data_IF_331875177196
#
_entry.id   IF_331875177196
#
_cell.length_a   1.000
_cell.length_b   1.000
_cell.length_c   1.000
_cell.angle_alpha   90.00
_cell.angle_beta   90.00
_cell.angle_gamma   90.00
#
_symmetry.space_group_name_H-M   'P 1'
#
loop_
_entity.id
_entity.type
_entity.pdbx_description
1 polymer ?
#
# COMPACT_ATOMS: atom_id res chain seq x y z
N UNK A 1 34.86 -33.54 -25.64
CA UNK A 1 33.71 -32.93 -24.28
C UNK A 1 32.74 -33.36 -24.93
N UNK A 2 31.54 -34.09 -23.87
CA UNK A 2 30.37 -34.54 -24.59
C UNK A 2 29.14 -33.26 -24.54
N UNK A 3 28.42 -32.87 -25.23
CA UNK A 3 27.90 -32.11 -25.80
C UNK A 3 26.72 -31.28 -24.21
N UNK A 4 26.30 -32.71 -24.03
CA UNK A 4 25.08 -33.28 -22.70
C UNK A 4 25.72 -32.72 -21.28
N UNK A 5 27.12 -32.56 -21.25
CA UNK A 5 27.38 -32.74 -19.74
C UNK A 5 27.13 -31.72 -18.58
N UNK A 6 26.91 -30.59 -19.31
CA UNK A 6 26.70 -29.51 -18.16
C UNK A 6 25.04 -29.11 -18.25
N UNK A 7 24.16 -29.55 -18.81
CA UNK A 7 22.76 -29.20 -19.27
C UNK A 7 21.89 -29.52 -18.00
N UNK A 8 21.34 -28.58 -17.44
CA UNK A 8 20.15 -29.13 -16.75
C UNK A 8 18.73 -29.74 -17.08
N UNK A 9 18.53 -31.16 -16.38
CA UNK A 9 17.53 -31.85 -16.35
C UNK A 9 16.12 -31.17 -17.56
N UNK A 10 15.83 -29.33 -17.53
CA UNK A 10 15.13 -28.62 -18.34
C UNK A 10 15.36 -28.87 -19.72
N UNK A 11 16.62 -28.50 -19.68
CA UNK A 11 17.37 -27.81 -20.83
C UNK A 11 17.64 -29.25 -22.13
N UNK A 12 17.80 -30.37 -21.51
CA UNK A 12 18.01 -31.76 -22.02
C UNK A 12 16.66 -31.99 -22.02
N UNK A 13 15.35 -32.06 -21.78
CA UNK A 13 14.10 -32.44 -22.19
C UNK A 13 13.62 -31.56 -23.56
N UNK A 14 13.88 -29.95 -23.38
CA UNK A 14 13.53 -28.94 -24.21
C UNK A 14 14.24 -29.68 -25.80
N UNK A 15 15.75 -29.89 -25.35
CA UNK A 15 16.32 -30.71 -26.64
C UNK A 15 16.28 -31.54 -26.96
N UNK A 16 15.59 -32.70 -25.71
CA UNK A 16 15.14 -33.86 -26.85
C UNK A 16 13.71 -33.63 -27.57
N UNK A 17 12.82 -32.31 -26.83
CA UNK A 17 11.52 -31.98 -27.52
C UNK A 17 12.27 -31.80 -28.85
N UNK A 18 13.17 -30.84 -29.26
CA UNK A 18 13.67 -30.46 -30.42
C UNK A 18 14.16 -31.18 -30.95
N UNK A 19 15.01 -32.57 -30.79
CA UNK A 19 15.28 -33.67 -31.55
C UNK A 19 14.35 -34.33 -32.29
N UNK A 20 12.97 -34.00 -31.90
CA UNK A 20 11.92 -34.78 -31.95
C UNK A 20 11.01 -35.78 -31.38
N UNK A 21 12.27 -35.96 -30.10
CA UNK A 21 12.29 -36.93 -28.65
C UNK A 21 11.03 -36.98 -28.06
N UNK A 22 10.41 -37.67 -27.43
CA UNK A 22 9.19 -37.71 -26.23
C UNK A 22 9.84 -38.01 -24.99
N UNK A 23 9.93 -37.21 -23.99
CA UNK A 23 10.49 -37.38 -22.66
C UNK A 23 9.99 -37.24 -21.45
N UNK A 24 9.30 -38.61 -20.60
CA UNK A 24 8.58 -38.78 -20.08
C UNK A 24 9.01 -38.07 -19.04
N UNK A 25 7.53 -37.71 -18.06
CA UNK A 25 8.39 -36.34 -17.18
C UNK A 25 8.94 -36.95 -16.12
N UNK A 26 9.14 -38.15 -15.56
CA UNK A 26 9.85 -39.03 -14.39
C UNK A 26 10.90 -39.34 -14.75
N UNK A 27 11.42 -39.52 -16.28
CA UNK A 27 12.50 -39.40 -16.71
C UNK A 27 13.71 -38.73 -15.35
N UNK A 28 14.89 -40.11 -15.22
CA UNK A 28 16.44 -39.66 -14.90
C UNK A 28 17.28 -38.67 -16.15
N UNK A 29 17.96 -38.06 -15.60
CA UNK A 29 18.50 -36.84 -16.45
C UNK A 29 19.71 -37.96 -16.89
N UNK A 30 20.48 -39.02 -16.55
CA UNK A 30 20.75 -40.26 -17.44
C UNK A 30 20.31 -40.51 -18.30
N UNK A 31 18.80 -41.20 -18.46
CA UNK A 31 17.65 -41.97 -19.22
C UNK A 31 17.67 -40.88 -20.29
N UNK A 32 17.43 -39.35 -20.00
CA UNK A 32 16.99 -38.50 -21.03
C UNK A 32 18.37 -38.08 -22.10
N UNK A 33 19.79 -38.26 -21.51
CA UNK A 33 21.01 -38.14 -22.15
C UNK A 33 21.18 -39.18 -23.35
N UNK A 34 20.76 -40.25 -22.35
CA UNK A 34 21.37 -41.53 -23.54
C UNK A 34 20.28 -41.82 -24.55
N UNK A 35 18.65 -41.69 -24.45
CA UNK A 35 17.95 -41.39 -25.13
C UNK A 35 17.88 -40.36 -26.24
N UNK A 36 18.53 -38.79 -26.00
CA UNK A 36 19.39 -37.61 -26.61
C UNK A 36 20.39 -38.59 -27.68
N UNK A 37 21.61 -39.20 -27.16
CA UNK A 37 22.20 -39.47 -27.60
C UNK A 37 22.04 -40.64 -28.96
N UNK A 38 21.33 -41.27 -28.76
CA UNK A 38 20.78 -42.20 -29.05
C UNK A 38 19.73 -41.98 -30.73
N UNK A 39 19.31 -40.68 -30.70
CA UNK A 39 18.33 -40.37 -31.78
C UNK A 39 19.20 -39.78 -33.05
N UNK A 40 18.34 -40.24 -34.39
CA UNK A 40 19.10 -40.16 -35.54
C UNK A 40 20.12 -38.94 -35.82
N UNK A 41 19.29 -37.59 -35.19
CA UNK A 41 19.87 -36.29 -35.10
C UNK A 41 20.64 -36.20 -34.50
N UNK A 42 20.88 -36.76 -33.13
CA UNK A 42 22.66 -36.60 -32.65
C UNK A 42 23.41 -37.33 -33.29
N UNK A 43 23.11 -38.17 -33.42
CA UNK A 43 24.13 -39.23 -34.77
C UNK A 43 24.43 -38.38 -36.48
N UNK A 44 23.95 -37.76 -36.71
CA UNK A 44 23.66 -37.16 -38.01
C UNK A 44 24.60 -36.22 -37.88
N UNK A 45 23.71 -35.00 -37.09
CA UNK A 45 24.18 -33.75 -37.25
C UNK A 45 24.42 -33.23 -35.86
N UNK A 46 25.83 -33.03 -35.38
CA UNK A 46 26.48 -33.07 -34.28
C UNK A 46 26.56 -31.36 -34.46
N UNK A 47 27.00 -30.42 -35.56
CA UNK A 47 26.31 -29.44 -35.65
C UNK A 47 25.43 -28.40 -34.90
N UNK A 48 24.34 -28.89 -35.98
CA UNK A 48 23.11 -28.72 -35.34
C UNK A 48 22.55 -29.16 -33.89
N UNK A 49 22.58 -30.14 -33.36
CA UNK A 49 22.55 -30.47 -31.70
C UNK A 49 23.34 -29.43 -30.69
N UNK A 50 24.70 -28.72 -31.46
CA UNK A 50 25.35 -28.12 -30.62
C UNK A 50 24.76 -26.43 -30.98
N UNK A 51 24.16 -26.03 -32.15
CA UNK A 51 23.38 -24.76 -32.12
C UNK A 51 22.41 -24.60 -31.16
N UNK A 52 21.35 -25.73 -31.30
CA UNK A 52 20.00 -26.10 -30.47
C UNK A 52 20.59 -26.10 -29.13
N UNK A 53 21.55 -26.43 -28.35
CA UNK A 53 21.85 -26.70 -27.36
C UNK A 53 22.59 -24.96 -26.99
N UNK A 54 23.39 -23.91 -27.69
CA UNK A 54 23.51 -22.90 -27.68
C UNK A 54 22.39 -21.84 -27.38
N UNK A 55 21.48 -22.01 -28.69
CA UNK A 55 20.32 -21.27 -28.40
C UNK A 55 19.17 -21.51 -26.75
N UNK A 56 19.49 -22.86 -26.72
CA UNK A 56 18.34 -23.38 -25.37
C UNK A 56 19.51 -22.06 -23.84
N UNK A 57 20.63 -22.41 -24.13
CA UNK A 57 21.55 -22.00 -23.08
C UNK A 57 21.08 -20.17 -23.20
N UNK A 58 21.42 -20.04 -23.92
CA UNK A 58 21.11 -18.18 -23.97
C UNK A 58 19.68 -18.12 -24.09
N UNK A 59 19.00 -18.18 -24.34
CA UNK A 59 17.06 -18.43 -23.87
C UNK A 59 16.99 -18.21 -22.70
N UNK A 60 17.69 -19.21 -22.09
CA UNK A 60 17.42 -19.34 -20.31
C UNK A 60 18.74 -18.15 -19.49
N UNK A 61 19.86 -17.82 -20.59
CA UNK A 61 20.50 -16.62 -19.72
C UNK A 61 19.55 -15.44 -20.18
N UNK A 62 18.90 -14.98 -20.86
CA UNK A 62 18.42 -13.77 -21.50
C UNK A 62 17.40 -13.92 -20.60
N UNK A 63 16.39 -14.97 -20.09
CA UNK A 63 15.17 -15.07 -19.49
C UNK A 63 15.70 -14.25 -17.69
N UNK A 64 17.01 -15.25 -17.45
CA UNK A 64 17.07 -14.76 -15.95
C UNK A 64 17.39 -13.27 -15.72
N UNK A 65 18.02 -12.92 -16.85
CA UNK A 65 19.27 -11.66 -16.77
C UNK A 65 17.25 -10.41 -16.81
N UNK A 66 16.85 -10.75 -17.74
CA UNK A 66 15.28 -9.58 -17.75
C UNK A 66 14.35 -9.89 -16.42
N UNK A 67 14.72 -10.90 -15.69
CA UNK A 67 14.13 -11.35 -14.60
C UNK A 67 14.42 -10.34 -13.04
N UNK A 68 15.84 -10.73 -13.46
CA UNK A 68 16.55 -9.71 -12.50
C UNK A 68 16.72 -8.40 -12.43
N UNK A 69 16.60 -7.85 -13.67
CA UNK A 69 16.79 -6.35 -14.01
C UNK A 69 14.89 -5.75 -13.54
N UNK A 70 14.18 -6.67 -13.64
CA UNK A 70 13.02 -6.43 -13.38
C UNK A 70 12.48 -5.72 -11.86
N UNK A 71 13.20 -7.18 -11.32
CA UNK A 71 13.23 -7.24 -9.76
C UNK A 71 14.20 -5.79 -8.90
N UNK A 72 15.31 -5.74 -9.99
CA UNK A 72 16.31 -4.34 -9.58
C UNK A 72 14.96 -2.74 -9.64
N UNK A 73 14.41 -3.15 -10.62
CA UNK A 73 13.61 -2.14 -10.83
C UNK A 73 12.36 -1.66 -9.72
N UNK A 74 11.91 -2.76 -9.79
CA UNK A 74 10.79 -3.12 -8.44
C UNK A 74 11.38 -2.61 -7.24
N UNK A 75 12.67 -3.10 -6.64
CA UNK A 75 13.35 -2.56 -5.73
C UNK A 75 13.33 -1.19 -5.18
N UNK A 76 13.89 -0.59 -6.22
CA UNK A 76 14.10 1.10 -6.92
C UNK A 76 12.63 1.42 -6.75
N UNK A 77 12.06 1.01 -7.27
CA UNK A 77 10.17 1.71 -7.00
C UNK A 77 9.95 1.72 -5.47
N UNK A 78 10.08 0.84 -5.37
CA UNK A 78 9.65 0.70 -3.67
C UNK A 78 10.72 1.63 -2.50
N UNK A 79 11.76 1.65 -2.59
CA UNK A 79 12.50 2.72 -1.92
C UNK A 79 12.19 3.84 -2.38
N UNK A 80 11.65 4.25 -3.20
CA UNK A 80 11.33 5.39 -3.95
C UNK A 80 9.99 5.62 -3.23
N UNK A 81 8.75 5.19 -3.46
CA UNK A 81 7.71 4.87 -2.04
C UNK A 81 8.36 5.14 -0.76
N UNK A 82 9.01 4.47 -0.31
CA UNK A 82 8.92 4.43 0.96
C UNK A 82 9.54 5.96 1.11
N UNK A 83 10.38 6.34 0.83
CA UNK A 83 11.28 7.58 0.66
C UNK A 83 9.76 9.16 0.95
N UNK A 84 9.43 8.78 -0.37
CA UNK A 84 7.85 9.67 -0.23
C UNK A 84 7.47 9.61 0.55
N UNK A 85 6.67 7.87 1.41
CA UNK A 85 5.53 8.30 2.51
C UNK A 85 6.59 9.17 3.81
N UNK A 86 7.96 8.51 3.92
CA UNK A 86 8.14 9.45 4.74
C UNK A 86 8.53 10.95 4.99
N UNK A 87 8.61 11.43 3.47
CA UNK A 87 8.91 12.87 3.78
C UNK A 87 7.21 13.64 3.53
N UNK A 88 6.43 12.63 3.48
CA UNK A 88 4.80 13.06 3.68
C UNK A 88 4.71 13.46 5.06
N UNK A 89 5.23 12.29 5.73
CA UNK A 89 4.94 11.90 6.90
C UNK A 89 5.39 13.20 7.68
N UNK A 90 7.12 12.92 7.31
CA UNK A 90 7.79 14.64 8.38
C UNK A 90 7.12 15.98 7.74
N UNK A 91 6.36 15.71 6.46
CA UNK A 91 5.72 17.47 6.10
C UNK A 91 4.00 17.71 6.92
N UNK A 92 3.78 16.29 6.90
CA UNK A 92 2.02 16.21 7.87
C UNK A 92 2.54 16.32 9.50
N UNK A 93 3.82 15.73 9.88
CA UNK A 93 4.01 16.32 11.27
C UNK A 93 4.71 17.74 11.48
N UNK A 94 5.31 18.71 10.50
CA UNK A 94 5.58 20.05 10.32
C UNK A 94 4.59 20.69 10.47
N UNK A 95 3.20 20.52 8.98
CA UNK A 95 2.48 20.65 9.62
C UNK A 95 1.66 20.90 10.79
N UNK A 96 1.55 19.25 11.81
CA UNK A 96 1.05 19.34 12.42
C UNK A 96 2.05 20.21 13.94
N UNK A 97 2.83 20.45 13.50
CA UNK A 97 4.17 21.46 14.39
C UNK A 97 3.34 23.19 14.31
N UNK A 98 2.98 23.13 12.86
CA UNK A 98 2.56 25.04 12.79
C UNK A 98 1.09 25.58 13.05
N UNK A 99 0.01 23.83 13.03
CA UNK A 99 -1.03 23.66 13.08
C UNK A 99 -1.74 24.09 14.61
N UNK A 100 -0.88 23.61 15.33
CA UNK A 100 -1.09 23.34 16.63
C UNK A 100 0.04 24.30 17.73
N UNK A 101 0.16 25.53 17.55
CA UNK A 101 0.83 27.07 18.26
C UNK A 101 -0.51 27.40 18.66
N UNK A 102 -1.87 27.63 18.22
CA UNK A 102 -3.01 27.66 19.30
C UNK A 102 -3.23 26.63 18.94
N UNK A 103 -3.08 25.68 20.55
CA UNK A 103 -4.40 25.65 21.31
C UNK A 103 -5.63 26.48 20.82
N UNK A 104 -6.78 25.71 19.99
CA UNK A 104 -7.72 26.46 20.69
C UNK A 104 -8.30 26.40 22.11
N UNK A 105 -7.61 27.26 23.00
CA UNK A 105 -7.10 26.95 24.29
C UNK A 105 -8.89 26.96 24.76
N UNK A 106 -9.27 26.20 25.43
CA UNK A 106 -10.52 26.35 26.67
C UNK A 106 -10.75 28.06 26.23
N UNK A 107 -10.04 28.89 26.85
CA UNK A 107 -9.93 30.31 27.15
C UNK A 107 -10.36 31.08 25.78
N UNK A 108 -9.78 31.04 24.58
CA UNK A 108 -10.55 31.19 23.18
C UNK A 108 -12.05 30.78 22.71
N UNK A 109 -11.86 29.87 22.82
CA UNK A 109 -13.51 28.79 22.87
C UNK A 109 -14.27 29.58 24.04
N UNK A 110 -13.94 29.82 25.06
CA UNK A 110 -15.26 30.92 25.89
C UNK A 110 -15.17 32.00 25.80
N UNK A 111 -14.31 32.57 25.02
CA UNK A 111 -14.12 34.01 24.46
C UNK A 111 -15.19 33.98 23.61
N UNK A 112 -15.31 33.13 22.75
CA UNK A 112 -15.84 32.86 21.39
C UNK A 112 -17.27 32.84 21.64
N UNK A 113 -17.37 32.12 23.15
CA UNK A 113 -18.48 31.49 23.48
C UNK A 113 -19.61 32.91 24.26
N UNK A 114 -18.55 33.16 25.14
CA UNK A 114 -19.13 34.50 25.60
C UNK A 114 -19.71 35.79 24.99
N UNK A 115 -19.39 35.78 23.43
CA UNK A 115 -19.82 36.51 22.97
C UNK A 115 -20.77 36.52 22.24
N UNK A 116 -21.49 34.86 22.36
CA UNK A 116 -22.76 34.80 21.84
C UNK A 116 -23.94 34.91 22.48
N UNK A 117 -24.14 35.98 23.25
CA UNK A 117 -25.20 36.64 23.96
C UNK A 117 -26.87 36.53 22.69
N UNK A 118 -26.80 34.73 22.72
CA UNK A 118 -28.59 34.70 22.05
C UNK A 118 -29.78 34.78 22.39
N UNK A 119 -30.48 35.60 22.38
CA UNK A 119 -31.34 35.55 23.13
C UNK A 119 -32.70 34.24 23.21
N UNK A 120 -32.58 33.80 24.81
CA UNK A 120 -33.22 32.66 24.64
C UNK A 120 -34.86 33.00 24.24
N UNK A 121 -35.42 31.87 23.25
CA UNK A 121 -36.36 32.75 22.75
C UNK A 121 -37.70 32.50 23.82
N UNK A 122 -38.55 33.67 24.40
CA UNK A 122 -39.26 33.17 25.28
C UNK A 122 -40.78 32.56 25.01
N UNK A 123 -40.86 31.93 23.53
CA UNK A 123 -42.17 31.50 22.87
C UNK A 123 -41.70 29.63 22.64
N UNK A 124 -42.60 29.00 23.46
CA UNK A 124 -42.25 27.19 23.38
C UNK A 124 -42.25 26.73 22.12
N UNK A 125 -42.81 27.50 21.02
CA UNK A 125 -42.75 26.63 19.48
C UNK A 125 -41.40 27.58 18.58
N UNK A 126 -40.65 28.11 19.43
CA UNK A 126 -39.44 29.10 18.83
C UNK A 126 -38.34 27.93 19.55
N UNK A 127 -38.64 27.16 20.73
CA UNK A 127 -37.01 26.91 21.12
C UNK A 127 -36.82 25.73 20.55
N UNK A 128 -37.68 24.66 19.93
CA UNK A 128 -37.68 23.76 19.51
C UNK A 128 -36.11 23.72 18.73
N UNK A 129 -36.81 25.29 17.81
CA UNK A 129 -35.70 25.34 16.21
C UNK A 129 -34.32 26.01 16.80
N UNK A 130 -34.81 26.90 18.09
CA UNK A 130 -33.43 27.03 18.63
C UNK A 130 -32.53 25.74 19.40
N UNK A 131 -33.00 24.78 19.95
CA UNK A 131 -32.15 23.61 19.93
C UNK A 131 -31.53 23.05 18.93
N UNK A 132 -32.51 23.09 17.99
CA UNK A 132 -32.05 21.64 16.43
C UNK A 132 -30.74 22.74 16.32
N UNK A 133 -30.92 24.18 15.76
CA UNK A 133 -29.78 24.70 15.45
C UNK A 133 -28.55 24.85 16.13
N UNK A 134 -28.54 24.71 17.55
CA UNK A 134 -28.11 24.51 18.45
C UNK A 134 -26.70 23.07 18.35
N UNK A 135 -27.47 22.12 18.32
CA UNK A 135 -27.07 20.80 18.16
C UNK A 135 -26.21 20.46 16.73
N UNK A 136 -27.34 21.11 15.83
CA UNK A 136 -26.23 20.93 14.29
C UNK A 136 -24.62 22.48 14.69
N UNK A 137 -24.86 23.30 15.10
CA UNK A 137 -23.77 23.78 15.29
C UNK A 137 -22.85 23.33 16.15
N UNK A 138 -23.03 22.24 17.48
CA UNK A 138 -22.04 21.69 17.82
C UNK A 138 -21.97 20.21 17.11
N UNK A 139 -22.65 19.96 16.07
CA UNK A 139 -22.39 18.45 15.21
C UNK A 139 -20.55 19.17 14.45
N UNK A 140 -21.44 20.40 14.11
CA UNK A 140 -20.48 21.21 12.47
C UNK A 140 -19.06 21.65 12.96
N UNK A 141 -18.76 21.80 14.43
CA UNK A 141 -17.80 22.67 15.75
C UNK A 141 -17.19 21.34 15.98
N UNK A 142 -17.59 20.00 15.85
CA UNK A 142 -16.99 18.97 16.90
C UNK A 142 -16.88 19.55 18.70
N UNK A 143 -18.30 19.61 18.74
CA UNK A 143 -17.90 20.12 20.40
C UNK A 143 -18.06 19.01 21.20
N UNK A 144 -16.68 18.74 22.12
CA UNK A 144 -17.03 17.71 22.74
C UNK A 144 -18.20 17.68 23.48
N UNK A 145 -18.94 16.42 24.10
CA UNK A 145 -20.40 16.41 24.62
C UNK A 145 -20.20 16.93 26.38
N UNK A 146 -18.66 16.56 27.08
CA UNK A 146 -18.63 17.20 28.02
C UNK A 146 -18.30 19.17 28.20
N UNK A 147 -18.49 19.27 27.38
CA UNK A 147 -18.48 21.36 26.93
C UNK A 147 -19.96 21.64 26.62
N UNK A 148 -20.81 20.79 26.13
CA UNK A 148 -21.91 21.13 25.57
C UNK A 148 -22.92 21.23 26.43
N UNK A 149 -22.57 20.99 27.99
CA UNK A 149 -23.93 21.58 28.91
C UNK A 149 -23.02 22.71 29.41
N UNK A 150 -21.55 22.86 29.52
CA UNK A 150 -21.36 24.06 30.14
C UNK A 150 -21.78 25.51 29.38
N UNK A 151 -21.51 25.27 27.90
CA UNK A 151 -21.54 26.24 26.91
C UNK A 151 -23.43 26.43 26.95
N UNK A 152 -23.99 25.45 27.29
CA UNK A 152 -25.70 25.61 27.24
C UNK A 152 -25.87 26.94 28.51
N UNK A 153 -25.37 26.54 29.97
CA UNK A 153 -25.43 26.70 30.61
C UNK A 153 -25.28 28.44 31.12
N UNK A 154 -24.13 28.27 29.82
CA UNK A 154 -23.42 30.25 29.44
C UNK A 154 -24.40 30.83 28.74
N UNK A 155 -24.70 29.77 27.74
CA UNK A 155 -25.68 30.63 26.83
C UNK A 155 -26.93 30.81 27.46
N UNK A 156 -27.96 30.23 27.91
CA UNK A 156 -29.02 30.61 28.85
C UNK A 156 -29.03 31.23 30.21
N UNK A 157 -28.13 31.67 30.19
CA UNK A 157 -27.73 32.91 31.39
C UNK A 157 -27.86 32.14 33.31
N UNK A 158 -27.73 30.78 32.85
CA UNK A 158 -28.55 30.53 34.08
C UNK A 158 -27.29 30.16 34.96
N UNK A 159 -26.50 31.15 35.25
CA UNK A 159 -25.43 31.38 36.33
C UNK A 159 -26.56 31.13 37.37
N UNK A 160 -26.05 29.74 38.19
CA UNK A 160 -26.29 29.80 39.95
C UNK A 160 -26.13 31.32 40.94
N UNK A 161 -27.54 32.53 40.97
CA UNK A 161 -26.79 32.99 41.93
C UNK A 161 -26.62 32.25 42.97
N UNK A 162 -25.96 31.66 43.69
CA UNK A 162 -26.08 30.89 45.08
C UNK A 162 -26.18 32.21 45.74
N UNK A 163 -27.23 33.20 45.55
CA UNK A 163 -27.34 33.97 47.24
C UNK A 163 -27.87 33.15 47.96
N UNK A 164 -27.74 32.89 48.69
CA UNK A 164 -27.96 32.02 50.03
C UNK A 164 -27.00 33.02 51.29
N UNK A 165 -27.56 33.35 51.80
CA UNK A 165 -27.26 34.72 53.36
C UNK A 165 -26.73 34.22 54.51
#
# INVERSE_FOLDING_TARGET
MSILRNLKKIDLKLLADELGETVPDNSRICEIKELIENSDLFKTDKEFVRGVVKSIVEDRMTKEFNNQSALEIEKIKLAQLEKEIELQRLKNQSLLGERTSAPLSVENLIKSIKTLTIPVPEKPEALHLFFTSLEKAFATKGVPNGLQAEILINLLGVRGRSNIT
#
